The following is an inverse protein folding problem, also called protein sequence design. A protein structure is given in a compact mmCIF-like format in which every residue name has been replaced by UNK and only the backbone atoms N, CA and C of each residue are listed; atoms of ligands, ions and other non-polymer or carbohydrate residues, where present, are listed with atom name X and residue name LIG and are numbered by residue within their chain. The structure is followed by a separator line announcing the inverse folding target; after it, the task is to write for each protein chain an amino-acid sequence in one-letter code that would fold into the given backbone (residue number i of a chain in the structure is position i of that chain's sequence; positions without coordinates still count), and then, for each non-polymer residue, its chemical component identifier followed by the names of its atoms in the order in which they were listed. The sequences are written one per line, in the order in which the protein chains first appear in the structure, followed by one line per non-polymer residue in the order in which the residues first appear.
data_IF_982317491516
#
_entry.id   IF_982317491516
#
_cell.length_a   1.000
_cell.length_b   1.000
_cell.length_c   1.000
_cell.angle_alpha   90.00
_cell.angle_beta   90.00
_cell.angle_gamma   90.00
#
_symmetry.space_group_name_H-M   'P 1'
#
loop_
_entity.id
_entity.type
_entity.pdbx_description
1 polymer ?
#
# COMPACT_ATOMS: atom_id res chain seq x y z
N UNK A 1 -4.51 -23.31 26.18
CA UNK A 1 -4.41 -25.23 26.57
C UNK A 1 -6.22 -25.11 26.41
N UNK A 2 -6.65 -26.15 25.22
CA UNK A 2 -7.55 -26.67 25.02
C UNK A 2 -8.39 -27.79 26.18
N UNK A 3 -9.60 -28.18 25.92
CA UNK A 3 -10.40 -29.44 26.98
C UNK A 3 -10.16 -30.31 25.65
N UNK A 4 -10.44 -31.48 26.65
CA UNK A 4 -10.52 -32.52 25.88
C UNK A 4 -11.70 -32.54 24.77
N UNK A 5 -10.92 -33.18 23.15
CA UNK A 5 -11.69 -33.19 22.26
C UNK A 5 -13.11 -33.95 22.46
N UNK A 6 -13.95 -33.50 21.67
CA UNK A 6 -15.26 -34.27 21.66
C UNK A 6 -15.57 -34.47 20.18
N UNK A 7 -15.48 -35.88 19.98
CA UNK A 7 -15.68 -36.56 18.63
C UNK A 7 -17.27 -36.40 17.64
N UNK A 8 -17.54 -36.52 16.56
CA UNK A 8 -18.12 -36.45 15.95
C UNK A 8 -19.28 -35.27 15.72
N UNK A 9 -18.93 -33.98 16.70
CA UNK A 9 -19.44 -33.11 16.91
C UNK A 9 -19.04 -31.76 16.29
N UNK A 10 -19.07 -30.79 15.43
CA UNK A 10 -18.75 -29.54 15.54
C UNK A 10 -19.63 -28.58 16.07
N UNK A 11 -19.30 -27.34 16.11
CA UNK A 11 -19.90 -25.95 16.41
C UNK A 11 -20.82 -25.45 15.27
N UNK A 12 -22.06 -25.15 15.68
CA UNK A 12 -22.49 -24.48 14.00
C UNK A 12 -22.65 -22.97 14.46
N UNK A 13 -22.98 -22.21 13.39
CA UNK A 13 -23.63 -20.35 13.78
C UNK A 13 -22.70 -19.52 14.27
N UNK A 14 -21.44 -19.97 14.60
CA UNK A 14 -20.50 -19.07 15.24
C UNK A 14 -19.44 -19.35 14.80
N UNK A 15 -18.99 -20.29 13.55
CA UNK A 15 -17.83 -20.26 12.49
C UNK A 15 -17.77 -18.74 11.83
N UNK A 16 -16.79 -18.08 12.44
CA UNK A 16 -16.32 -16.77 11.62
C UNK A 16 -15.00 -17.05 10.65
N UNK A 17 -14.17 -17.84 10.78
CA UNK A 17 -12.87 -18.31 9.62
C UNK A 17 -12.67 -19.46 9.30
N UNK A 18 -12.69 -19.97 8.28
CA UNK A 18 -12.38 -21.09 7.99
C UNK A 18 -11.25 -21.15 6.83
N UNK A 19 -10.01 -22.23 7.32
CA UNK A 19 -9.02 -22.23 7.36
C UNK A 19 -8.81 -24.02 6.37
N UNK A 20 -7.93 -24.34 5.34
CA UNK A 20 -7.56 -25.37 4.42
C UNK A 20 -6.14 -25.88 4.86
N UNK A 21 -6.22 -26.95 5.94
CA UNK A 21 -4.24 -27.15 5.95
C UNK A 21 -4.18 -28.38 5.59
N UNK A 22 -2.75 -28.24 5.50
CA UNK A 22 -1.80 -29.44 4.57
C UNK A 22 -1.53 -30.59 5.45
N UNK A 23 -1.57 -32.02 4.85
CA UNK A 23 -0.83 -32.91 6.56
C UNK A 23 0.63 -33.19 6.40
N UNK A 24 1.53 -32.21 6.22
CA UNK A 24 3.15 -31.99 6.45
C UNK A 24 2.96 -31.64 7.87
N UNK A 25 2.31 -31.16 8.32
CA UNK A 25 2.35 -30.64 10.31
C UNK A 25 0.82 -31.30 11.11
N UNK A 26 0.82 -31.38 12.12
CA UNK A 26 -0.08 -32.13 12.89
C UNK A 26 -1.55 -31.17 12.43
N UNK A 27 -2.29 -31.05 12.04
CA UNK A 27 -3.51 -30.40 11.42
C UNK A 27 -4.53 -29.83 12.55
N UNK A 28 -4.25 -31.07 13.67
CA UNK A 28 -4.93 -30.72 14.85
C UNK A 28 -4.09 -29.51 15.65
N UNK A 29 -2.97 -29.67 16.10
CA UNK A 29 -2.04 -28.46 17.02
C UNK A 29 -2.09 -27.25 16.26
N UNK A 30 -1.87 -27.44 14.25
CA UNK A 30 -2.01 -25.93 13.83
C UNK A 30 -3.07 -25.25 14.28
N UNK A 31 -4.26 -26.19 13.73
CA UNK A 31 -5.84 -25.28 13.92
C UNK A 31 -5.87 -24.64 15.43
N UNK A 32 -5.42 -25.57 16.44
CA UNK A 32 -5.73 -25.35 17.75
C UNK A 32 -4.75 -23.68 18.05
N UNK A 33 -3.71 -23.83 17.14
CA UNK A 33 -2.78 -22.56 17.20
C UNK A 33 -3.53 -21.62 16.77
N UNK A 34 -4.06 -22.21 15.36
CA UNK A 34 -4.47 -20.81 14.98
C UNK A 34 -5.53 -19.81 15.56
N UNK A 35 -6.45 -20.67 16.07
CA UNK A 35 -7.53 -20.00 17.12
C UNK A 35 -6.67 -19.60 18.08
N UNK A 36 -5.41 -19.85 18.96
CA UNK A 36 -4.44 -19.26 20.13
C UNK A 36 -3.87 -18.13 18.95
N UNK A 37 -4.08 -17.70 17.87
CA UNK A 37 -3.41 -16.29 17.29
C UNK A 37 -4.61 -15.81 16.93
N UNK A 38 -6.02 -16.13 17.47
CA UNK A 38 -6.97 -15.55 17.00
C UNK A 38 -7.82 -14.73 18.10
N UNK A 39 -7.71 -13.28 18.42
CA UNK A 39 -8.55 -12.85 19.47
C UNK A 39 -9.67 -12.99 19.80
N UNK A 40 -10.55 -13.49 18.69
CA UNK A 40 -12.01 -13.79 19.03
C UNK A 40 -12.22 -15.28 19.05
N UNK A 41 -11.11 -16.15 18.82
CA UNK A 41 -11.69 -17.81 18.93
C UNK A 41 -11.73 -18.55 20.33
N UNK A 42 -12.98 -18.96 20.56
CA UNK A 42 -13.21 -19.70 21.89
C UNK A 42 -13.09 -21.20 22.22
N UNK A 43 -13.21 -21.37 20.45
CA UNK A 43 -13.52 -22.80 20.18
C UNK A 43 -13.15 -23.06 18.53
N UNK A 44 -12.59 -24.37 18.32
CA UNK A 44 -12.44 -24.58 16.77
C UNK A 44 -12.77 -25.91 16.37
N UNK A 45 -13.42 -26.24 15.13
CA UNK A 45 -13.69 -27.45 14.37
C UNK A 45 -12.64 -27.94 14.13
N UNK A 46 -12.34 -29.06 13.71
CA UNK A 46 -11.50 -29.79 12.37
C UNK A 46 -12.21 -31.30 11.73
N UNK A 47 -12.50 -30.40 10.52
CA UNK A 47 -13.12 -31.76 9.55
C UNK A 47 -12.08 -33.08 9.23
N UNK A 48 -12.63 -33.73 8.28
CA UNK A 48 -12.09 -34.84 7.88
C UNK A 48 -11.34 -34.52 7.03
N UNK A 49 -10.15 -35.43 6.25
CA UNK A 49 -9.43 -34.93 5.06
C UNK A 49 -10.29 -34.97 3.84
N UNK A 50 -10.26 -34.08 2.99
CA UNK A 50 -10.88 -33.88 1.71
C UNK A 50 -9.84 -34.91 0.52
N UNK A 51 -10.60 -34.77 -0.74
CA UNK A 51 -9.75 -35.51 -1.43
C UNK A 51 -8.54 -35.62 -2.46
N UNK A 52 -7.77 -34.18 -1.53
CA UNK A 52 -6.11 -33.34 -1.85
C UNK A 52 -6.12 -33.87 -0.54
N UNK A 53 -6.58 -34.48 0.04
CA UNK A 53 -5.87 -34.84 1.70
C UNK A 53 -5.47 -33.20 2.52
N UNK A 54 -6.35 -32.17 2.47
CA UNK A 54 -6.29 -31.14 2.90
C UNK A 54 -7.46 -31.38 4.47
N UNK A 55 -7.31 -30.82 5.36
CA UNK A 55 -8.23 -30.31 6.56
C UNK A 55 -8.47 -29.52 6.59
N UNK A 56 -10.20 -29.33 6.56
CA UNK A 56 -10.71 -27.80 7.07
C UNK A 56 -10.50 -27.79 8.78
N UNK A 57 -10.21 -26.54 9.15
CA UNK A 57 -10.23 -25.80 10.25
C UNK A 57 -11.29 -24.95 10.12
N UNK A 58 -11.98 -24.66 11.39
CA UNK A 58 -12.84 -23.65 11.66
C UNK A 58 -12.55 -23.25 13.07
N UNK A 59 -12.85 -21.96 13.18
CA UNK A 59 -12.65 -20.92 13.88
C UNK A 59 -13.73 -20.29 14.34
N UNK A 60 -14.01 -20.39 15.82
CA UNK A 60 -15.43 -19.98 16.33
C UNK A 60 -15.46 -19.13 17.57
N UNK A 61 -16.00 -17.92 17.53
CA UNK A 61 -16.56 -16.85 18.30
C UNK A 61 -17.44 -17.34 19.77
N UNK A 62 -17.83 -18.43 19.71
CA UNK A 62 -18.14 -18.81 20.90
C UNK A 62 -17.89 -20.37 20.97
N UNK A 63 -18.68 -21.02 22.42
CA UNK A 63 -18.55 -22.56 22.86
C UNK A 63 -19.69 -23.20 23.34
N UNK A 64 -19.47 -24.31 23.47
CA UNK A 64 -20.51 -24.95 24.05
C UNK A 64 -20.89 -24.78 25.50
N UNK A 65 -20.32 -23.93 26.12
CA UNK A 65 -20.65 -23.42 27.53
C UNK A 65 -22.11 -22.21 27.01
N UNK A 66 -21.48 -21.52 26.25
CA UNK A 66 -22.17 -20.43 26.07
C UNK A 66 -23.34 -20.31 25.12
N UNK A 67 -23.09 -21.20 23.96
CA UNK A 67 -24.13 -21.83 23.11
C UNK A 67 -24.51 -23.29 22.89
N UNK A 68 -24.80 -24.07 23.70
CA UNK A 68 -24.45 -25.88 24.04
C UNK A 68 -25.67 -26.04 22.88
N UNK A 69 -26.63 -25.59 22.46
CA UNK A 69 -27.51 -25.87 21.35
C UNK A 69 -26.75 -25.84 20.30
N UNK A 70 -25.65 -25.05 19.71
CA UNK A 70 -25.04 -25.39 18.50
C UNK A 70 -24.19 -26.46 18.17
N UNK A 71 -23.67 -26.84 19.12
CA UNK A 71 -22.46 -27.91 19.13
C UNK A 71 -23.48 -29.47 18.69
N UNK A 72 -23.50 -29.65 17.42
CA UNK A 72 -24.36 -30.61 16.79
C UNK A 72 -23.74 -31.41 16.59
N UNK A 73 -24.11 -32.62 16.07
CA UNK A 73 -23.49 -33.68 15.36
C UNK A 73 -23.22 -33.63 13.90
N UNK A 74 -22.10 -33.86 14.08
CA UNK A 74 -21.37 -33.79 12.77
C UNK A 74 -20.31 -34.83 11.99
N UNK A 75 -20.80 -36.03 11.91
CA UNK A 75 -19.64 -37.29 11.44
C UNK A 75 -18.47 -36.18 11.38
N UNK A 76 -17.12 -37.41 10.90
CA UNK A 76 -15.66 -37.04 10.96
C UNK A 76 -15.41 -35.83 11.73
N UNK A 77 -16.09 -34.57 12.22
CA UNK A 77 -15.22 -34.02 12.70
C UNK A 77 -14.75 -34.04 14.30
N UNK A 78 -13.94 -33.18 14.93
CA UNK A 78 -13.67 -32.84 16.35
C UNK A 78 -13.75 -31.68 16.84
N UNK A 79 -14.37 -31.40 17.78
CA UNK A 79 -14.51 -30.29 18.26
C UNK A 79 -13.77 -29.82 19.65
N UNK A 80 -13.28 -28.54 19.54
CA UNK A 80 -12.17 -28.40 20.79
C UNK A 80 -12.97 -27.13 21.42
N UNK A 81 -12.99 -27.12 22.60
CA UNK A 81 -13.04 -25.65 23.53
C UNK A 81 -11.59 -24.68 24.39
N UNK A 82 -11.62 -23.51 24.30
CA UNK A 82 -10.66 -23.50 25.16
C UNK A 82 -11.18 -23.39 26.60
N UNK A 83 -9.86 -23.54 27.73
CA UNK A 83 -10.15 -23.62 29.22
C UNK A 83 -10.42 -22.25 29.75
N UNK A 84 -10.96 -22.01 30.06
CA UNK A 84 -12.05 -20.50 30.76
C UNK A 84 -11.61 -20.64 32.08
N UNK A 85 -10.65 -19.76 32.84
CA UNK A 85 -9.97 -19.87 33.49
C UNK A 85 -10.45 -18.74 34.75
N UNK A 86 -11.76 -18.18 34.07
CA UNK A 86 -12.86 -17.39 35.20
C UNK A 86 -13.75 -18.01 35.91
N UNK A 87 -14.39 -19.20 35.18
CA UNK A 87 -14.90 -20.53 35.87
C UNK A 87 -14.79 -20.53 37.28
N UNK A 88 -13.53 -20.35 37.73
CA UNK A 88 -12.93 -20.50 39.14
C UNK A 88 -12.78 -19.69 40.25
N UNK A 89 -13.69 -18.64 39.78
CA UNK A 89 -13.84 -16.64 40.55
C UNK A 89 -12.52 -16.25 40.64
N UNK A 90 -11.05 -16.49 39.54
CA UNK A 90 -10.02 -16.16 40.26
C UNK A 90 -9.99 -14.42 40.86
N UNK A 91 -10.56 -13.88 40.51
CA UNK A 91 -10.86 -12.03 41.19
C UNK A 91 -11.63 -12.02 42.68
N UNK A 92 -10.81 -11.34 42.96
CA UNK A 92 -11.26 -10.72 44.70
C UNK A 92 -12.14 -9.81 44.64
N UNK A 93 -13.11 -9.40 45.50
CA UNK A 93 -13.43 -7.69 45.44
C UNK A 93 -14.30 -7.12 44.04
N UNK A 94 -15.52 -8.86 44.26
CA UNK A 94 -16.19 -8.42 42.93
C UNK A 94 -15.51 -7.89 41.69
N UNK A 95 -14.25 -8.06 41.44
CA UNK A 95 -14.04 -7.43 40.27
C UNK A 95 -13.95 -8.40 38.70
N UNK A 96 -14.24 -7.66 37.88
CA UNK A 96 -14.90 -8.82 36.63
C UNK A 96 -13.99 -9.57 36.32
N UNK A 97 -13.61 -10.60 35.98
CA UNK A 97 -12.67 -11.54 35.93
C UNK A 97 -13.23 -11.54 33.87
N UNK A 98 -12.41 -11.28 32.98
CA UNK A 98 -11.97 -11.57 31.52
C UNK A 98 -11.18 -12.83 31.24
N UNK A 99 -11.54 -13.51 30.74
CA UNK A 99 -11.11 -14.54 29.94
C UNK A 99 -9.65 -13.84 29.34
N UNK A 100 -8.48 -14.18 29.01
CA UNK A 100 -7.22 -13.38 28.34
C UNK A 100 -5.99 -13.89 28.28
N UNK A 101 -4.89 -13.34 27.81
CA UNK A 101 -3.60 -14.02 27.00
C UNK A 101 -3.00 -13.87 28.24
N UNK A 102 -3.06 -13.50 29.43
CA UNK A 102 -1.52 -13.62 30.23
C UNK A 102 -1.04 -15.11 30.79
N UNK A 103 -0.23 -15.03 31.49
CA UNK A 103 0.70 -16.47 31.98
C UNK A 103 -0.46 -17.08 32.53
N UNK A 104 -1.40 -16.77 33.75
CA UNK A 104 -2.95 -17.29 34.19
C UNK A 104 -3.34 -17.26 33.15
N UNK A 105 -3.89 -16.81 31.87
CA UNK A 105 -4.70 -16.93 30.97
C UNK A 105 -6.54 -15.95 31.57
N UNK A 106 -6.39 -15.17 32.26
CA UNK A 106 -7.37 -14.13 32.87
C UNK A 106 -6.61 -13.04 32.84
N UNK A 107 -7.89 -12.28 32.98
CA UNK A 107 -7.18 -10.77 34.03
C UNK A 107 -8.62 -10.43 34.59
N UNK A 108 -8.36 -9.37 35.64
CA UNK A 108 -9.26 -9.19 36.86
C UNK A 108 -9.47 -7.84 36.58
N UNK A 109 -10.56 -6.69 36.18
CA UNK A 109 -10.49 -5.85 36.24
C UNK A 109 -10.90 -5.00 37.51
N UNK A 110 -10.12 -4.36 38.69
CA UNK A 110 -10.55 -4.21 39.72
C UNK A 110 -11.68 -3.22 40.05
N UNK A 111 -12.21 -3.38 40.85
CA UNK A 111 -12.92 -2.28 41.17
C UNK A 111 -12.49 -1.10 41.84
N UNK A 112 -12.88 0.43 41.97
CA UNK A 112 -11.93 1.18 42.44
C UNK A 112 -11.57 1.26 43.98
N UNK A 113 -10.25 1.43 44.13
CA UNK A 113 -9.84 1.34 45.40
C UNK A 113 -9.06 -0.17 45.51
N UNK A 114 -8.98 -0.78 44.50
CA UNK A 114 -8.39 -2.25 44.45
C UNK A 114 -7.61 -2.86 43.18
N UNK A 115 -6.12 -2.90 43.52
CA UNK A 115 -5.41 -3.21 42.33
C UNK A 115 -4.70 -4.86 42.84
N UNK A 116 -3.83 -5.21 42.14
CA UNK A 116 -2.77 -6.83 41.95
C UNK A 116 -3.49 -7.33 41.00
N UNK A 117 -3.23 -8.88 41.02
CA UNK A 117 -3.49 -9.52 39.84
C UNK A 117 -4.46 -10.44 40.09
N UNK A 118 -5.37 -10.30 41.23
CA UNK A 118 -6.72 -10.92 41.56
C UNK A 118 -7.30 -9.45 41.83
N UNK A 119 -7.01 -8.35 42.29
CA UNK A 119 -7.40 -7.06 43.05
C UNK A 119 -7.02 -7.10 44.58
N UNK A 120 -6.20 -8.28 45.01
CA UNK A 120 -6.28 -8.70 46.22
C UNK A 120 -5.63 -7.42 47.35
N UNK A 121 -4.67 -6.27 46.25
CA UNK A 121 -4.30 -5.56 47.32
C UNK A 121 -5.22 -4.01 47.14
N UNK A 122 -5.17 -3.34 48.25
CA UNK A 122 -5.97 -1.75 48.95
C UNK A 122 -5.10 -0.72 47.45
N UNK A 123 -5.65 -0.07 46.52
CA UNK A 123 -5.38 0.90 45.79
C UNK A 123 -5.98 2.50 45.88
N UNK A 124 -5.51 3.04 45.88
CA UNK A 124 -5.75 4.93 45.53
C UNK A 124 -7.21 4.86 44.76
N UNK A 125 -7.93 5.14 45.44
CA UNK A 125 -9.75 5.40 44.95
C UNK A 125 -9.51 6.85 43.57
N UNK A 126 -8.02 7.38 43.32
CA UNK A 126 -8.17 8.36 42.16
C UNK A 126 -7.71 7.66 40.82
N UNK A 127 -7.69 6.72 40.30
CA UNK A 127 -7.89 5.89 39.27
C UNK A 127 -8.61 5.95 38.70
N UNK A 128 -9.65 6.76 38.08
CA UNK A 128 -10.80 6.68 36.91
C UNK A 128 -9.52 6.78 35.20
N UNK A 129 -9.74 5.59 35.26
CA UNK A 129 -9.24 5.07 33.77
C UNK A 129 -9.49 5.92 32.93
N UNK A 130 -8.83 7.59 32.23
CA UNK A 130 -9.11 8.29 31.26
C UNK A 130 -8.61 7.65 29.96
N UNK A 131 -9.19 7.00 29.20
CA UNK A 131 -9.12 6.37 27.72
C UNK A 131 -8.00 7.18 27.17
N UNK A 132 -7.75 8.35 27.20
CA UNK A 132 -7.54 9.13 26.12
C UNK A 132 -5.90 9.32 26.87
N UNK A 133 -5.93 9.34 27.71
CA UNK A 133 -4.41 9.17 28.11
C UNK A 133 -3.33 7.98 28.24
N UNK A 134 -4.36 6.82 28.32
CA UNK A 134 -4.10 5.21 27.95
C UNK A 134 -3.20 4.85 26.64
N UNK A 135 -3.42 5.51 25.39
CA UNK A 135 -2.63 5.48 24.37
C UNK A 135 -1.67 5.95 24.98
N UNK A 136 -1.19 6.78 24.95
CA UNK A 136 0.41 7.22 25.04
C UNK A 136 1.68 6.52 26.43
N UNK A 137 0.91 6.33 27.13
CA UNK A 137 1.51 5.61 28.70
C UNK A 137 1.60 4.21 28.57
N UNK A 138 0.62 3.50 27.87
CA UNK A 138 1.03 1.64 26.86
C UNK A 138 2.01 2.19 25.36
N UNK A 139 2.25 2.97 25.04
CA UNK A 139 3.49 2.94 24.37
C UNK A 139 4.90 3.08 24.82
N UNK A 140 5.04 3.63 26.22
CA UNK A 140 6.52 4.20 26.84
C UNK A 140 6.74 2.88 27.21
N UNK A 141 6.07 1.93 27.83
CA UNK A 141 5.88 0.99 28.66
C UNK A 141 6.54 -0.74 28.35
N UNK A 142 5.99 -0.90 27.37
CA UNK A 142 5.58 -2.05 26.33
C UNK A 142 6.44 -2.38 25.36
N UNK A 143 8.10 -1.76 25.65
CA UNK A 143 9.12 -1.81 24.65
C UNK A 143 10.00 -3.15 25.82
N UNK A 144 9.37 -3.49 26.96
CA UNK A 144 10.32 -4.69 27.48
C UNK A 144 9.41 -5.51 27.91
N UNK A 145 9.43 -6.95 27.27
CA UNK A 145 9.02 -8.39 27.27
C UNK A 145 7.62 -8.59 27.34
N UNK A 146 7.34 -9.19 26.34
CA UNK A 146 5.87 -10.63 26.32
C UNK A 146 4.87 -10.30 26.19
N UNK A 147 4.16 -9.38 25.23
CA UNK A 147 2.76 -9.27 25.29
C UNK A 147 2.23 -9.47 24.31
N UNK A 148 1.88 -10.75 23.39
CA UNK A 148 1.29 -10.89 21.51
C UNK A 148 -0.36 -10.33 22.07
N UNK A 149 -0.74 -9.62 22.30
CA UNK A 149 -1.85 -8.74 21.32
C UNK A 149 -1.12 -8.89 20.33
N UNK A 150 -1.68 -9.57 18.71
CA UNK A 150 -1.59 -8.98 17.66
C UNK A 150 -1.84 -7.98 17.21
N UNK A 151 -1.37 -6.71 17.02
CA UNK A 151 -2.05 -5.54 16.26
C UNK A 151 -2.10 -6.04 14.91
N UNK A 152 -2.68 -5.48 14.70
CA UNK A 152 -3.18 -5.28 12.98
C UNK A 152 -1.54 -5.13 12.70
N UNK A 153 -1.14 -5.97 11.72
CA UNK A 153 0.56 -5.85 10.91
C UNK A 153 0.27 -4.39 10.51
N UNK A 154 1.20 -3.67 11.09
CA UNK A 154 1.57 -2.30 10.82
C UNK A 154 1.12 -2.04 9.23
N UNK A 155 0.64 -0.97 9.13
CA UNK A 155 -0.26 -0.74 7.76
C UNK A 155 -0.24 0.67 7.51
N UNK A 156 0.75 1.12 6.91
CA UNK A 156 0.47 2.58 6.10
C UNK A 156 0.23 2.69 5.24
N UNK A 157 -0.44 3.61 4.50
CA UNK A 157 -1.33 4.08 2.95
C UNK A 157 -0.67 5.36 3.03
N UNK A 158 0.19 5.20 2.18
CA UNK A 158 0.67 7.12 1.68
C UNK A 158 -0.13 6.87 0.64
N UNK A 159 -0.80 8.43 0.26
CA UNK A 159 -1.31 8.86 -0.85
C UNK A 159 -1.03 10.35 -1.70
N UNK A 160 -1.56 10.82 -2.66
CA UNK A 160 -1.51 12.07 -2.88
C UNK A 160 -1.77 13.16 -1.88
N UNK A 161 -2.61 13.02 -1.00
CA UNK A 161 -2.53 13.84 0.02
C UNK A 161 -3.40 14.97 -0.67
N UNK A 162 -4.62 14.35 -1.46
CA UNK A 162 -5.15 15.30 -2.10
C UNK A 162 -4.94 16.06 -3.22
N UNK A 163 -3.63 15.67 -3.60
CA UNK A 163 -3.20 16.96 -4.44
C UNK A 163 -3.25 16.56 -6.27
N UNK A 164 -3.70 17.02 -6.78
CA UNK A 164 -3.47 17.15 -8.65
C UNK A 164 -2.63 17.87 -9.25
N UNK A 165 -2.31 17.61 -10.00
CA UNK A 165 -1.75 18.09 -11.64
C UNK A 165 0.03 17.91 -11.02
N UNK A 166 0.76 18.99 -11.03
CA UNK A 166 2.14 19.18 -11.62
C UNK A 166 2.89 19.31 -10.30
N UNK A 167 2.45 19.66 -9.37
CA UNK A 167 3.06 19.35 -7.82
C UNK A 167 2.62 18.72 -7.01
N UNK A 168 3.22 18.66 -5.93
CA UNK A 168 3.26 17.82 -5.25
C UNK A 168 2.45 18.28 -3.74
N UNK A 169 1.52 17.50 -3.03
CA UNK A 169 1.23 18.32 -1.73
C UNK A 169 1.93 19.04 -1.43
N UNK A 170 1.12 20.23 -0.77
CA UNK A 170 1.93 21.14 0.09
C UNK A 170 1.37 21.35 1.71
N UNK A 171 0.74 20.37 2.39
CA UNK A 171 -0.23 20.26 3.56
C UNK A 171 -0.13 18.64 3.78
N UNK A 172 0.01 18.24 5.15
CA UNK A 172 0.03 16.94 5.85
C UNK A 172 -1.51 17.14 5.93
N UNK A 173 -1.87 17.90 6.62
CA UNK A 173 -3.10 18.38 7.37
C UNK A 173 -3.80 16.98 8.38
N UNK A 174 -4.79 16.23 8.19
CA UNK A 174 -5.00 15.09 9.14
C UNK A 174 -5.28 14.14 8.72
N UNK A 175 -4.69 14.08 7.59
CA UNK A 175 -4.60 13.12 6.19
C UNK A 175 -4.68 11.77 6.90
N UNK A 176 -3.94 11.34 8.01
CA UNK A 176 -3.14 10.09 8.52
C UNK A 176 -3.40 10.12 10.08
N UNK A 177 -4.13 11.64 10.40
CA UNK A 177 -4.59 11.14 11.37
C UNK A 177 -5.80 9.66 12.22
N UNK A 178 -5.25 9.22 13.17
CA UNK A 178 -6.09 8.01 13.86
C UNK A 178 -5.56 6.70 12.48
N UNK A 179 -4.68 6.83 11.66
CA UNK A 179 -3.98 5.41 11.34
C UNK A 179 -2.42 5.54 11.66
N UNK A 180 -1.94 4.11 11.11
CA UNK A 180 -0.80 3.08 11.92
C UNK A 180 0.63 4.10 12.30
N UNK A 181 0.25 5.01 11.32
CA UNK A 181 1.41 5.99 10.55
C UNK A 181 1.58 7.55 11.28
N UNK A 182 0.43 7.98 11.94
CA UNK A 182 -0.24 8.99 12.71
C UNK A 182 1.06 9.71 13.43
N UNK A 183 1.48 10.65 13.04
CA UNK A 183 2.63 11.39 14.03
C UNK A 183 3.99 10.75 13.03
N UNK A 184 3.58 10.01 12.35
CA UNK A 184 5.64 9.91 11.65
C UNK A 184 5.78 10.58 10.30
N UNK A 185 4.61 11.11 10.21
CA UNK A 185 5.18 11.77 8.59
C UNK A 185 5.59 13.01 8.68
N UNK A 186 6.44 13.65 8.20
CA UNK A 186 6.87 15.21 7.72
C UNK A 186 6.48 15.45 6.21
N UNK A 187 6.14 16.26 5.41
CA UNK A 187 6.15 16.64 4.24
C UNK A 187 6.81 18.16 3.78
N UNK A 188 7.77 17.76 2.85
CA UNK A 188 8.51 18.73 2.14
C UNK A 188 8.47 18.65 0.78
N UNK A 189 8.58 19.69 0.10
CA UNK A 189 8.35 19.81 -1.26
C UNK A 189 7.70 18.79 -2.07
N UNK A 190 6.43 18.51 -1.51
CA UNK A 190 5.50 17.32 -2.37
C UNK A 190 6.12 16.15 -1.98
N UNK A 191 6.90 16.04 -1.23
CA UNK A 191 7.74 14.45 -0.88
C UNK A 191 7.15 14.69 0.50
N UNK A 192 6.76 13.09 1.13
CA UNK A 192 6.41 12.86 2.18
C UNK A 192 7.49 11.91 3.05
N UNK A 193 8.46 12.18 3.81
CA UNK A 193 9.75 11.62 5.01
C UNK A 193 8.38 10.72 6.01
N UNK A 194 8.53 9.75 5.62
CA UNK A 194 8.09 8.59 6.81
C UNK A 194 9.20 8.05 7.54
N UNK A 195 8.76 8.66 9.17
CA UNK A 195 10.03 7.47 9.82
C UNK A 195 9.25 6.32 10.40
N UNK A 196 10.46 5.27 9.75
CA UNK A 196 10.42 3.92 10.28
C UNK A 196 10.01 3.91 11.58
N UNK A 197 8.87 3.11 12.24
CA UNK A 197 8.50 2.99 13.51
C UNK A 197 9.22 2.07 14.46
N UNK A 198 9.61 0.79 13.39
CA UNK A 198 9.92 -0.98 14.04
C UNK A 198 10.97 -1.28 13.01
N UNK A 199 12.28 -1.83 13.60
CA UNK A 199 12.90 -2.77 12.74
C UNK A 199 12.73 -4.01 12.34
N UNK A 200 12.23 -4.02 10.77
CA UNK A 200 11.60 -5.26 10.75
C UNK A 200 12.04 -5.88 9.00
N UNK A 201 11.17 -6.82 8.55
CA UNK A 201 10.71 -7.09 7.47
C UNK A 201 9.51 -6.37 6.64
N UNK A 202 9.34 -5.39 5.78
CA UNK A 202 8.56 -4.90 4.85
C UNK A 202 8.09 -4.86 3.65
N UNK A 203 6.59 -5.41 3.57
CA UNK A 203 6.00 -5.69 2.32
C UNK A 203 6.02 -4.44 1.90
N UNK A 204 6.23 -3.46 0.77
CA UNK A 204 6.19 -2.75 0.37
C UNK A 204 5.15 -2.78 -0.90
N UNK A 205 3.99 -1.89 -1.53
CA UNK A 205 3.48 -1.93 -2.75
C UNK A 205 3.64 -0.67 -3.10
N UNK A 206 3.66 -0.32 -4.30
CA UNK A 206 3.90 0.98 -5.06
C UNK A 206 3.73 0.88 -6.65
N UNK A 207 2.48 1.98 -6.30
CA UNK A 207 1.40 2.15 -7.73
C UNK A 207 1.91 3.27 -8.22
N UNK A 208 2.39 3.51 -9.66
CA UNK A 208 2.06 4.33 -10.54
C UNK A 208 1.05 4.99 -10.87
N UNK A 209 1.32 6.59 -11.31
CA UNK A 209 -0.32 7.47 -11.42
C UNK A 209 -0.72 6.80 -12.96
N UNK A 210 -1.79 6.94 -13.76
CA UNK A 210 -2.07 7.01 -14.80
C UNK A 210 -1.97 8.16 -15.44
N UNK A 211 -1.63 8.18 -17.01
CA UNK A 211 -1.57 9.22 -17.89
C UNK A 211 -2.63 9.86 -18.03
N UNK A 212 -3.43 10.77 -18.84
CA UNK A 212 -4.21 11.86 -18.81
C UNK A 212 -4.88 11.25 -20.44
N UNK A 213 -6.19 11.88 -20.45
CA UNK A 213 -6.20 11.53 -21.89
C UNK A 213 -7.40 12.92 -22.48
N UNK A 214 -7.82 13.22 -23.82
CA UNK A 214 -8.29 14.26 -24.64
C UNK A 214 -9.09 14.55 -24.61
N UNK A 215 -9.75 14.93 -25.82
CA UNK A 215 -11.46 14.89 -25.95
C UNK A 215 -11.84 14.25 -26.99
N UNK A 216 -10.97 13.37 -27.49
CA UNK A 216 -11.26 12.58 -28.74
C UNK A 216 -12.38 10.87 -27.64
N UNK A 217 -13.30 10.48 -28.72
CA UNK A 217 -13.95 9.43 -28.00
C UNK A 217 -13.19 8.39 -27.61
N UNK A 218 -14.04 7.74 -26.69
CA UNK A 218 -13.69 6.30 -26.00
C UNK A 218 -12.15 6.46 -25.72
N UNK A 219 -11.20 7.95 -25.22
CA UNK A 219 -9.75 7.86 -25.42
C UNK A 219 -9.69 7.91 -23.54
N UNK A 220 -10.79 7.50 -22.64
CA UNK A 220 -10.62 7.28 -21.41
C UNK A 220 -10.04 5.76 -20.96
N UNK A 221 -10.18 5.35 -22.15
CA UNK A 221 -9.33 3.48 -21.93
C UNK A 221 -8.70 3.27 -22.16
N UNK A 222 -8.06 4.66 -23.41
CA UNK A 222 -6.71 4.06 -24.27
C UNK A 222 -5.52 5.10 -23.17
N UNK A 223 -5.60 5.54 -22.49
CA UNK A 223 -4.40 6.38 -21.26
C UNK A 223 -3.25 5.53 -21.45
N UNK A 224 -2.45 5.53 -20.94
CA UNK A 224 -1.37 5.29 -20.45
C UNK A 224 -1.63 4.37 -19.15
N UNK A 225 -1.29 3.12 -18.37
CA UNK A 225 -1.35 2.71 -17.42
C UNK A 225 -0.37 2.99 -16.34
N UNK A 226 -0.44 2.78 -15.00
CA UNK A 226 0.41 3.07 -13.96
C UNK A 226 0.97 1.44 -13.88
N UNK A 227 2.55 1.60 -13.50
CA UNK A 227 2.93 -0.06 -12.92
C UNK A 227 2.64 0.13 -11.64
N UNK A 228 2.15 -1.37 -10.60
CA UNK A 228 2.23 -1.87 -9.60
C UNK A 228 3.52 -2.47 -9.40
N UNK A 229 4.36 -2.19 -8.54
CA UNK A 229 5.60 -2.81 -7.94
C UNK A 229 5.59 -3.03 -6.85
N UNK A 230 6.01 -5.05 -6.20
CA UNK A 230 5.83 -5.23 -4.78
C UNK A 230 7.20 -5.91 -4.29
N UNK A 231 7.76 -5.40 -3.04
CA UNK A 231 9.15 -6.16 -2.63
C UNK A 231 8.69 -5.78 -1.18
N UNK A 232 9.57 -6.91 -0.39
CA UNK A 232 10.20 -6.86 0.52
C UNK A 232 11.69 -6.11 1.05
N UNK A 233 11.49 -5.67 1.77
CA UNK A 233 12.93 -4.64 2.29
C UNK A 233 12.84 -4.44 3.52
N UNK A 234 14.15 -4.87 4.48
CA UNK A 234 14.52 -4.87 5.54
C UNK A 234 14.18 -3.16 5.96
N UNK A 235 13.87 -2.92 6.89
CA UNK A 235 13.78 -1.55 7.65
C UNK A 235 14.47 -1.48 8.47
N UNK A 236 15.37 -0.33 9.16
CA UNK A 236 15.56 -0.07 10.30
C UNK A 236 14.84 0.96 11.25
N UNK A 237 14.20 1.04 12.18
CA UNK A 237 13.74 1.85 13.03
C UNK A 237 14.70 3.48 13.40
N UNK A 238 13.78 4.37 13.24
CA UNK A 238 14.42 5.85 12.82
C UNK A 238 15.08 6.24 11.60
N UNK A 239 14.99 5.49 10.54
CA UNK A 239 15.61 5.55 9.12
C UNK A 239 14.27 6.38 8.44
N UNK A 240 14.33 7.15 7.71
CA UNK A 240 13.61 7.78 7.18
C UNK A 240 13.46 7.52 5.31
N UNK A 241 12.56 7.31 5.41
CA UNK A 241 11.37 6.75 3.66
C UNK A 241 11.58 8.04 2.85
N UNK A 242 11.62 8.55 2.31
CA UNK A 242 10.95 9.13 1.44
C UNK A 242 9.83 8.46 0.17
N UNK A 243 8.56 9.19 0.27
CA UNK A 243 7.71 8.60 -0.53
C UNK A 243 7.58 10.18 -1.15
N UNK A 244 7.18 9.95 -2.87
CA UNK A 244 6.48 10.24 -3.92
C UNK A 244 5.79 9.41 -4.47
N UNK A 245 3.81 10.30 -4.24
CA UNK A 245 3.30 9.98 -4.59
C UNK A 245 2.78 10.33 -6.20
N UNK A 246 2.87 9.60 -7.27
CA UNK A 246 2.68 9.95 -8.72
C UNK A 246 1.32 10.87 -8.69
N UNK A 247 1.05 11.71 -9.53
CA UNK A 247 -0.26 12.00 -9.64
C UNK A 247 -0.76 11.95 -11.24
N UNK A 248 -2.43 11.81 -11.74
CA UNK A 248 -2.32 11.11 -12.83
C UNK A 248 -2.24 12.45 -13.80
N UNK A 249 -2.17 12.33 -14.71
CA UNK A 249 -1.74 13.33 -16.24
C UNK A 249 -2.67 14.08 -16.09
N UNK A 250 -2.38 15.11 -16.76
CA UNK A 250 -2.94 16.56 -17.13
C UNK A 250 -4.01 15.86 -18.67
N UNK A 251 -5.30 16.10 -18.14
CA UNK A 251 -6.16 15.86 -18.68
C UNK A 251 -6.65 17.06 -20.00
N UNK A 252 -7.02 16.93 -21.14
CA UNK A 252 -6.84 18.06 -22.09
C UNK A 252 -8.30 17.60 -22.86
N UNK A 253 -9.30 18.59 -22.59
CA UNK A 253 -11.33 19.28 -22.71
C UNK A 253 -11.51 19.88 -24.30
N UNK A 254 -10.36 20.23 -24.63
CA UNK A 254 -10.30 21.53 -25.20
C UNK A 254 -9.74 20.81 -26.53
N UNK A 255 -8.61 19.80 -26.66
CA UNK A 255 -7.90 19.96 -27.84
C UNK A 255 -7.76 18.52 -27.89
N UNK A 256 -6.60 18.09 -28.74
CA UNK A 256 -5.45 16.45 -28.54
C UNK A 256 -4.87 16.48 -27.83
N UNK A 257 -4.44 15.67 -27.77
CA UNK A 257 -3.06 15.31 -26.21
C UNK A 257 -3.19 15.32 -24.76
N UNK A 258 -2.47 14.46 -23.88
CA UNK A 258 -2.32 14.48 -22.83
C UNK A 258 -1.44 14.69 -22.17
N UNK A 259 -1.14 14.92 -21.24
CA UNK A 259 0.26 14.98 -19.86
C UNK A 259 0.19 13.44 -19.53
N UNK A 260 1.58 13.25 -19.41
CA UNK A 260 1.93 11.89 -18.20
C UNK A 260 2.16 12.08 -17.58
N UNK A 261 1.58 10.89 -16.59
CA UNK A 261 1.34 10.35 -15.23
C UNK A 261 2.56 10.30 -14.57
N UNK A 262 2.54 10.71 -13.29
CA UNK A 262 3.92 10.48 -12.84
C UNK A 262 4.29 9.57 -11.94
N UNK A 263 5.45 9.16 -11.86
CA UNK A 263 6.20 7.45 -10.73
C UNK A 263 5.84 7.95 -9.55
N UNK A 264 5.94 6.70 -8.51
CA UNK A 264 5.57 6.72 -7.30
C UNK A 264 7.16 6.18 -6.93
N UNK A 265 7.63 7.06 -5.60
CA UNK A 265 8.90 6.77 -5.88
C UNK A 265 8.92 6.33 -3.75
N UNK A 266 9.71 5.01 -3.71
CA UNK A 266 10.27 4.97 -2.28
C UNK A 266 12.08 4.96 -2.08
N UNK A 267 12.36 5.72 -1.58
CA UNK A 267 13.60 6.20 -1.55
C UNK A 267 14.30 6.17 -0.27
N UNK A 268 15.31 5.67 0.43
CA UNK A 268 16.02 5.44 1.32
C UNK A 268 16.94 6.62 1.53
N UNK A 269 16.77 7.34 2.58
CA UNK A 269 18.39 8.88 2.26
C UNK A 269 17.72 9.24 1.50
N UNK A 270 18.34 10.04 0.56
CA UNK A 270 18.52 11.05 0.01
C UNK A 270 18.52 10.45 -1.67
N UNK A 271 18.88 9.28 -2.21
CA UNK A 271 19.45 9.22 -3.45
C UNK A 271 19.41 7.58 -3.63
N UNK A 272 18.88 6.63 -2.83
CA UNK A 272 18.94 5.22 -2.67
C UNK A 272 17.71 4.60 -2.90
N UNK A 273 16.96 4.24 -4.32
CA UNK A 273 16.26 3.83 -4.57
C UNK A 273 15.89 2.68 -4.12
N UNK A 274 14.48 2.12 -3.43
CA UNK A 274 14.15 1.00 -2.79
C UNK A 274 12.89 0.22 -3.72
N UNK A 275 12.09 1.21 -4.05
CA UNK A 275 11.11 0.58 -5.14
C UNK A 275 10.42 1.82 -6.10
N UNK A 276 10.29 2.12 -7.16
CA UNK A 276 9.67 2.48 -7.84
C UNK A 276 8.82 2.25 -9.09
N UNK A 277 7.64 2.91 -9.24
CA UNK A 277 6.44 2.27 -10.46
C UNK A 277 6.39 3.33 -11.15
N UNK A 278 6.74 3.12 -12.34
CA UNK A 278 6.20 4.26 -13.26
C UNK A 278 4.91 4.52 -13.98
N UNK A 279 5.17 5.49 -14.13
CA UNK A 279 3.16 6.34 -14.17
C UNK A 279 3.20 6.13 -15.74
N UNK A 280 1.83 6.32 -16.42
CA UNK A 280 1.80 5.87 -17.55
C UNK A 280 1.84 6.80 -18.98
N UNK A 281 2.18 6.93 -19.73
CA UNK A 281 1.67 8.06 -20.66
C UNK A 281 1.06 8.77 -21.11
N UNK A 282 0.55 9.75 -21.24
CA UNK A 282 -0.09 10.79 -21.94
C UNK A 282 -0.03 10.29 -23.60
N UNK A 283 -1.31 10.56 -24.18
CA UNK A 283 -1.90 9.84 -25.55
C UNK A 283 -2.21 11.22 -26.21
N UNK A 284 -2.35 11.04 -27.62
CA UNK A 284 -2.77 12.07 -28.77
C UNK A 284 -4.00 11.22 -29.43
N UNK A 285 -5.40 11.70 -28.93
CA UNK A 285 -5.86 10.83 -30.39
C UNK A 285 -6.06 9.20 -30.52
N UNK A 286 -5.97 8.46 -29.16
CA UNK A 286 -5.28 7.40 -29.51
C UNK A 286 -6.38 6.97 -30.11
N UNK A 287 -6.59 5.16 -30.24
CA UNK A 287 -7.80 4.85 -31.51
C UNK A 287 -7.54 3.29 -30.87
N UNK A 288 -6.99 3.05 -29.81
CA UNK A 288 -6.88 1.69 -29.13
C UNK A 288 -5.41 1.84 -27.98
N UNK A 289 -5.52 1.21 -27.20
CA UNK A 289 -4.92 0.34 -26.27
C UNK A 289 -3.70 0.39 -26.73
N UNK A 290 -2.30 1.01 -26.50
CA UNK A 290 -0.88 0.48 -27.31
C UNK A 290 -0.09 0.32 -25.70
N UNK A 291 0.43 -0.59 -25.42
CA UNK A 291 1.38 -1.27 -24.30
C UNK A 291 2.31 -0.22 -24.58
N UNK A 292 3.04 0.36 -25.17
CA UNK A 292 3.80 1.41 -25.16
C UNK A 292 3.84 2.36 -24.65
N UNK A 293 2.66 2.71 -24.44
CA UNK A 293 2.35 3.94 -23.45
C UNK A 293 2.16 3.45 -21.73
N UNK A 294 1.63 2.50 -21.75
CA UNK A 294 1.91 1.87 -20.38
C UNK A 294 3.36 2.32 -19.43
N UNK A 295 2.88 2.14 -18.19
CA UNK A 295 4.74 1.85 -17.89
C UNK A 295 4.91 0.85 -17.82
N UNK A 296 6.65 0.42 -17.68
CA UNK A 296 7.15 -0.71 -17.72
C UNK A 296 7.67 -1.25 -16.13
N UNK A 297 7.87 -2.62 -16.09
CA UNK A 297 8.36 -2.83 -15.05
C UNK A 297 9.54 -3.09 -14.99
N UNK A 298 9.79 -2.90 -15.93
CA UNK A 298 11.66 -2.67 -16.24
C UNK A 298 12.31 -1.62 -15.72
N UNK A 299 13.65 -1.26 -15.64
CA UNK A 299 14.11 -0.09 -15.33
C UNK A 299 14.11 0.76 -16.66
N UNK A 300 13.71 0.31 -17.89
CA UNK A 300 13.35 0.86 -19.05
C UNK A 300 11.95 1.86 -19.25
N UNK A 301 12.51 2.81 -19.76
CA UNK A 301 11.14 3.95 -20.19
C UNK A 301 10.75 3.44 -21.69
N UNK A 302 9.60 3.07 -21.57
CA UNK A 302 9.29 2.68 -22.86
C UNK A 302 9.19 4.38 -24.20
N UNK A 303 8.93 3.18 -25.15
CA UNK A 303 8.93 4.20 -26.13
C UNK A 303 7.48 5.14 -26.65
N UNK A 304 6.15 4.58 -26.31
CA UNK A 304 5.33 4.88 -26.47
C UNK A 304 5.45 4.63 -28.15
N UNK A 305 3.47 5.04 -28.56
CA UNK A 305 3.00 4.60 -29.94
C UNK A 305 3.76 5.59 -30.99
N UNK A 306 4.40 4.92 -31.88
CA UNK A 306 4.88 6.19 -33.20
C UNK A 306 6.09 7.41 -32.47
N UNK A 307 6.58 6.95 -31.62
CA UNK A 307 6.81 7.52 -30.65
C UNK A 307 8.79 6.99 -30.85
N UNK A 308 9.50 8.26 -29.92
CA UNK A 308 10.70 7.97 -29.42
C UNK A 308 11.03 6.64 -28.32
N UNK A 309 12.77 6.75 -28.08
CA UNK A 309 13.09 5.91 -26.74
C UNK A 309 12.63 6.55 -25.73
N UNK A 310 12.24 5.82 -24.83
CA UNK A 310 12.41 6.35 -23.77
C UNK A 310 13.91 5.97 -23.08
N UNK A 311 14.26 6.95 -21.79
CA UNK A 311 14.76 7.05 -20.72
C UNK A 311 15.46 5.69 -20.31
N UNK A 312 16.85 5.75 -19.85
CA UNK A 312 17.06 4.08 -19.60
C UNK A 312 18.29 4.81 -18.58
N UNK A 313 19.16 3.81 -17.37
CA UNK A 313 19.65 4.31 -16.65
C UNK A 313 19.25 5.20 -15.73
N UNK A 314 18.34 5.35 -15.21
CA UNK A 314 17.54 6.07 -14.28
C UNK A 314 17.06 7.27 -14.66
N UNK A 315 17.48 7.88 -16.52
CA UNK A 315 17.23 8.63 -16.64
C UNK A 315 16.31 9.42 -17.26
N UNK A 316 15.80 10.42 -17.42
CA UNK A 316 14.65 10.74 -18.03
C UNK A 316 14.85 10.72 -19.84
N UNK A 317 14.20 10.47 -20.27
CA UNK A 317 13.24 10.80 -21.69
C UNK A 317 14.35 11.77 -22.51
N UNK A 318 14.93 11.50 -23.68
CA UNK A 318 15.77 12.86 -24.01
C UNK A 318 15.66 13.28 -25.17
N UNK A 319 15.27 11.93 -26.23
CA UNK A 319 14.49 12.31 -27.86
C UNK A 319 13.29 12.65 -28.05
N UNK A 320 13.19 13.86 -28.86
CA UNK A 320 11.98 14.30 -29.81
C UNK A 320 12.62 14.89 -31.36
N UNK A 321 11.77 15.10 -31.83
CA UNK A 321 11.91 15.73 -33.44
C UNK A 321 11.63 17.23 -32.99
N UNK A 322 11.75 18.26 -34.08
CA UNK A 322 11.84 19.46 -34.29
C UNK A 322 9.81 19.67 -34.20
N UNK A 323 8.75 19.02 -34.39
CA UNK A 323 7.52 18.80 -34.30
C UNK A 323 6.85 19.48 -32.78
N UNK A 324 5.75 18.98 -33.07
CA UNK A 324 5.25 19.59 -31.99
C UNK A 324 4.76 18.55 -30.97
N UNK A 325 6.19 17.83 -30.66
CA UNK A 325 5.92 16.79 -29.74
C UNK A 325 5.61 16.98 -28.65
N UNK A 326 5.33 16.30 -27.47
CA UNK A 326 5.36 16.22 -25.59
C UNK A 326 6.61 16.35 -25.14
N UNK A 327 6.31 16.73 -23.76
CA UNK A 327 7.61 16.46 -23.04
C UNK A 327 8.00 15.29 -22.86
N UNK A 328 9.54 14.78 -22.20
CA UNK A 328 9.80 13.29 -21.56
C UNK A 328 9.38 13.29 -20.83
N UNK A 329 9.32 11.90 -20.00
CA UNK A 329 9.08 11.38 -19.08
C UNK A 329 10.95 12.12 -17.99
N UNK A 330 10.37 12.70 -16.74
CA UNK A 330 11.41 12.32 -16.04
C UNK A 330 12.24 11.10 -15.35
N UNK A 331 13.01 11.23 -14.76
CA UNK A 331 14.09 9.74 -13.96
C UNK A 331 14.03 9.88 -12.98
N UNK A 332 14.72 9.13 -12.29
CA UNK A 332 15.36 9.34 -11.10
C UNK A 332 16.74 10.37 -10.75
N UNK A 333 17.83 10.00 -11.86
CA UNK A 333 18.60 11.44 -12.11
C UNK A 333 18.81 12.71 -12.80
N UNK A 334 17.79 12.46 -13.48
CA UNK A 334 17.42 13.57 -14.73
C UNK A 334 16.18 13.81 -15.26
N UNK A 335 16.18 14.93 -15.43
CA UNK A 335 14.82 15.61 -16.17
C UNK A 335 14.28 14.44 -17.48
N UNK A 336 13.25 14.76 -17.86
CA UNK A 336 12.66 14.44 -19.37
C UNK A 336 13.16 16.10 -20.18
N UNK A 337 13.59 15.49 -21.37
CA UNK A 337 13.71 16.66 -22.48
C UNK A 337 12.45 17.69 -22.74
N UNK A 338 13.42 18.81 -22.49
CA UNK A 338 11.36 19.62 -22.80
C UNK A 338 11.67 20.59 -24.38
N UNK A 339 10.85 21.06 -24.60
CA UNK A 339 10.41 22.32 -26.22
C UNK A 339 11.91 23.22 -25.90
N UNK A 340 11.84 24.16 -26.96
CA UNK A 340 12.33 25.56 -26.64
C UNK A 340 12.08 26.36 -25.93
N UNK A 341 10.94 26.55 -26.03
CA UNK A 341 10.19 27.61 -24.68
C UNK A 341 10.59 26.97 -23.89
N UNK A 342 10.76 25.97 -23.15
CA UNK A 342 10.65 25.61 -21.76
C UNK A 342 12.20 25.42 -21.61
N UNK A 343 13.36 26.18 -22.29
CA UNK A 343 14.49 26.34 -22.43
C UNK A 343 15.34 25.31 -22.34
N UNK A 344 14.58 24.16 -23.40
CA UNK A 344 14.97 23.23 -24.13
C UNK A 344 15.94 23.04 -25.36
N UNK A 345 16.44 22.14 -25.91
CA UNK A 345 17.28 22.67 -27.38
C UNK A 345 16.74 22.08 -28.68
N UNK A 346 15.41 21.59 -28.50
CA UNK A 346 15.30 20.84 -29.81
C UNK A 346 13.49 21.13 -29.71
N UNK A 347 13.00 21.30 -30.77
CA UNK A 347 11.41 21.39 -31.39
C UNK A 347 10.84 22.49 -29.89
N UNK A 348 9.41 22.65 -30.65
CA UNK A 348 8.65 23.40 -29.55
C UNK A 348 7.79 22.38 -29.15
N UNK A 349 7.98 21.62 -28.33
CA UNK A 349 7.44 20.64 -27.94
C UNK A 349 6.88 21.12 -26.39
N UNK A 350 6.37 20.13 -25.19
CA UNK A 350 5.93 20.02 -23.94
C UNK A 350 7.20 20.66 -23.16
N UNK A 351 7.00 20.47 -21.48
CA UNK A 351 7.75 20.73 -21.16
C UNK A 351 8.26 19.22 -20.61
N UNK A 352 9.68 18.85 -20.41
CA UNK A 352 9.97 17.63 -19.69
C UNK A 352 9.82 17.48 -18.44
N UNK A 353 9.05 16.22 -17.30
CA UNK A 353 8.91 16.19 -16.48
C UNK A 353 10.23 16.33 -15.75
N UNK A 354 10.09 16.86 -14.19
CA UNK A 354 11.31 16.89 -13.53
C UNK A 354 11.78 15.57 -13.12
N UNK A 355 13.09 14.87 -12.85
CA UNK A 355 13.21 14.10 -12.47
C UNK A 355 13.05 13.52 -10.72
N UNK A 356 13.21 12.77 -10.20
CA UNK A 356 13.09 12.48 -8.64
C UNK A 356 14.13 13.57 -7.69
N UNK A 357 15.25 13.68 -8.34
CA UNK A 357 16.57 14.04 -8.05
C UNK A 357 15.80 15.68 -7.52
N UNK A 358 15.09 15.76 -9.13
CA UNK A 358 14.95 17.39 -9.01
C UNK A 358 13.49 17.98 -8.52
N UNK A 359 13.32 17.03 -7.98
CA UNK A 359 12.20 17.22 -6.94
C UNK A 359 10.57 16.92 -7.41
N UNK A 360 10.77 16.20 -8.78
CA UNK A 360 9.79 15.10 -9.03
C UNK A 360 8.63 16.04 -9.99
N UNK A 361 8.04 17.80 -10.06
CA UNK A 361 7.34 18.33 -10.40
C UNK A 361 7.34 17.85 -11.99
N UNK A 362 5.60 18.20 -12.42
CA UNK A 362 5.27 17.51 -13.35
C UNK A 362 5.58 18.79 -14.72
N UNK A 363 5.74 18.59 -16.11
CA UNK A 363 5.90 19.48 -17.08
C UNK A 363 4.63 20.28 -17.24
N UNK A 364 4.82 21.14 -17.66
CA UNK A 364 4.04 22.34 -18.17
C UNK A 364 3.54 22.26 -19.63
N UNK A 365 2.57 22.38 -20.65
CA UNK A 365 2.23 22.25 -22.01
C UNK A 365 2.26 23.68 -22.56
N UNK A 366 2.61 23.87 -23.89
CA UNK A 366 2.53 24.76 -24.85
C UNK A 366 1.30 25.63 -24.85
N UNK A 367 0.38 24.55 -24.99
CA UNK A 367 -1.38 25.37 -24.97
C UNK A 367 -2.41 24.33 -24.23
N UNK A 368 -3.33 25.07 -24.11
CA UNK A 368 -4.38 24.48 -22.93
C UNK A 368 -4.23 24.01 -21.52
N UNK A 369 -3.10 24.49 -21.19
CA UNK A 369 -2.59 24.17 -19.66
C UNK A 369 -2.43 22.39 -18.99
N UNK A 370 -2.35 21.68 -20.39
CA UNK A 370 -2.08 20.48 -19.99
C UNK A 370 -1.12 19.69 -19.24
N UNK A 371 -0.99 19.37 -18.18
CA UNK A 371 0.52 19.57 -17.22
C UNK A 371 0.47 17.79 -17.04
N UNK A 372 1.97 17.60 -17.27
CA UNK A 372 2.21 15.96 -16.49
C UNK A 372 1.92 16.31 -14.83
N UNK A 373 1.56 14.99 -14.58
CA UNK A 373 1.61 14.71 -13.25
C UNK A 373 2.96 14.80 -12.58
N UNK A 374 3.06 15.01 -10.80
CA UNK A 374 4.11 14.90 -10.17
C UNK A 374 4.49 13.96 -10.16
N UNK A 375 5.32 13.55 -9.72
CA UNK A 375 6.50 12.45 -10.44
C UNK A 375 7.32 12.41 -11.07
N UNK A 376 7.10 13.30 -12.16
CA UNK A 376 8.03 13.59 -12.88
C UNK A 376 7.26 12.84 -15.03
N UNK A 377 5.69 13.50 -14.53
CA UNK A 377 5.46 13.51 -16.01
C UNK A 377 5.50 14.37 -16.80
N UNK A 378 5.56 14.00 -18.27
CA UNK A 378 5.92 14.95 -18.86
C UNK A 378 4.52 16.18 -19.47
N UNK A 379 4.65 17.25 -19.73
CA UNK A 379 3.93 18.19 -20.11
C UNK A 379 3.47 17.58 -21.68
N UNK A 380 2.23 17.82 -22.13
CA UNK A 380 1.61 17.69 -23.41
C UNK A 380 2.21 18.97 -24.10
N UNK A 381 1.86 18.87 -25.78
CA UNK A 381 2.23 19.75 -26.56
C UNK A 381 0.91 21.23 -26.21
N UNK A 382 -0.22 20.16 -26.48
CA UNK A 382 -1.41 20.60 -26.03
C UNK A 382 -2.39 20.86 -26.94
N UNK A 383 -1.85 20.41 -28.42
CA UNK A 383 -2.85 20.72 -29.86
C UNK A 383 -2.66 19.47 -30.00
N UNK A 384 -1.49 18.51 -30.25
CA UNK A 384 -1.23 17.18 -29.71
C UNK A 384 -0.01 17.22 -29.23
N UNK A 385 1.20 15.33 -29.39
CA UNK A 385 1.51 15.56 -28.38
C UNK A 385 1.77 14.77 -27.29
N UNK A 386 1.58 13.76 -26.61
CA UNK A 386 1.34 13.13 -25.49
C UNK A 386 2.84 13.16 -24.53
N UNK A 387 2.71 13.21 -23.44
CA UNK A 387 3.69 13.99 -22.30
C UNK A 387 4.34 12.22 -22.02
N UNK A 388 5.47 12.27 -21.21
CA UNK A 388 5.49 11.15 -21.22
C UNK A 388 5.37 10.97 -19.68
N UNK A 389 5.66 9.58 -19.42
CA UNK A 389 5.53 9.06 -18.18
C UNK A 389 6.57 9.40 -17.23
N UNK A 390 6.17 9.78 -15.88
CA UNK A 390 7.74 9.80 -15.17
C UNK A 390 8.23 7.87 -14.48
N UNK A 391 8.92 7.83 -13.54
CA UNK A 391 9.28 6.61 -13.21
C UNK A 391 11.13 6.61 -12.77
N UNK A 392 11.58 5.48 -12.51
CA UNK A 392 12.74 5.06 -12.76
C UNK A 392 14.02 5.54 -13.83
N UNK A 393 13.37 5.45 -14.91
CA UNK A 393 13.46 6.09 -16.32
C UNK A 393 12.56 6.98 -16.89
N UNK A 394 12.44 7.89 -17.21
CA UNK A 394 11.14 8.52 -17.84
C UNK A 394 11.13 7.87 -19.12
N UNK A 395 9.41 7.84 -19.40
CA UNK A 395 8.76 7.64 -20.56
C UNK A 395 9.07 8.64 -21.96
N UNK A 396 9.03 8.18 -23.09
CA UNK A 396 9.28 8.56 -24.28
C UNK A 396 8.45 10.06 -24.21
N UNK A 397 9.14 11.19 -25.17
CA UNK A 397 8.07 12.32 -25.82
C UNK A 397 6.87 11.51 -26.82
N UNK A 398 5.93 12.05 -26.14
CA UNK A 398 4.54 11.57 -27.80
C UNK A 398 4.99 12.18 -28.83
N UNK A 399 4.99 11.64 -30.15
CA UNK A 399 4.52 12.47 -31.14
C UNK A 399 3.42 13.04 -31.16
N UNK A 400 3.79 14.54 -32.58
CA UNK A 400 2.59 15.16 -33.11
C UNK A 400 1.12 14.25 -33.89
N UNK A 401 1.77 13.30 -33.98
CA UNK A 401 0.78 12.62 -35.01
C UNK A 401 -0.57 11.95 -33.91
N UNK A 402 -1.64 11.83 -34.88
CA UNK A 402 -2.61 11.11 -34.75
C UNK A 402 -2.60 9.58 -34.15
N UNK A 403 -2.86 9.38 -32.79
CA UNK A 403 -2.88 7.72 -32.42
C UNK A 403 -1.90 7.46 -32.05
N UNK A 404 -0.97 8.04 -30.96
CA UNK A 404 0.08 7.85 -30.99
C UNK A 404 0.01 8.88 -29.39
N UNK A 405 1.14 8.25 -28.51
CA UNK A 405 1.19 8.42 -27.23
C UNK A 405 2.93 8.74 -27.00
N UNK A 406 3.12 9.21 -25.24
CA UNK A 406 4.12 9.12 -25.36
C UNK A 406 4.37 8.17 -24.21
N UNK A 407 5.70 7.34 -23.94
CA UNK A 407 5.89 6.15 -23.50
C UNK A 407 5.81 6.14 -21.85
N UNK A 408 5.41 4.88 -21.40
CA UNK A 408 4.69 5.06 -20.14
C UNK A 408 6.51 4.93 -19.31
N UNK A 409 6.88 4.99 -18.09
CA UNK A 409 8.12 5.16 -17.10
C UNK A 409 8.48 3.62 -16.97
N UNK A 410 9.86 3.55 -16.98
CA UNK A 410 10.27 2.39 -16.06
C UNK A 410 10.45 2.11 -14.90
N UNK A 411 10.04 1.49 -14.23
CA UNK A 411 10.39 0.84 -12.69
C UNK A 411 11.48 0.50 -12.38
N UNK A 412 11.83 0.77 -10.91
CA UNK A 412 12.71 0.01 -10.23
C UNK A 412 12.40 -1.16 -8.58
N UNK A 413 12.90 -2.51 -8.54
CA UNK A 413 12.67 -2.77 -7.57
C UNK A 413 13.59 -3.44 -7.06
N UNK A 414 14.59 -3.13 -5.73
CA UNK A 414 15.50 -4.01 -5.76
C UNK A 414 15.33 -4.90 -4.01
N UNK A 415 13.47 -5.11 -3.79
CA UNK A 415 13.21 -6.02 -2.92
C UNK A 415 13.10 -7.22 -2.76
N UNK A 416 13.28 -8.25 -2.04
CA UNK A 416 12.71 -9.57 -2.51
C UNK A 416 11.75 -10.04 -2.60
N UNK A 417 11.18 -11.49 -2.72
CA UNK A 417 9.84 -11.37 -2.85
C UNK A 417 9.11 -10.56 -4.19
N UNK A 418 9.29 -10.53 -5.32
CA UNK A 418 8.90 -9.49 -6.28
C UNK A 418 7.52 -9.84 -6.91
N UNK A 419 6.73 -9.23 -6.77
CA UNK A 419 5.12 -9.25 -7.40
C UNK A 419 5.11 -8.05 -7.90
N UNK A 420 5.52 -8.11 -9.41
CA UNK A 420 5.40 -7.13 -10.00
C UNK A 420 4.60 -7.17 -11.26
N UNK A 421 3.47 -5.87 -11.74
CA UNK A 421 2.33 -5.73 -12.80
C UNK A 421 2.39 -4.61 -13.29
N UNK A 422 2.65 -4.68 -14.85
CA UNK A 422 2.68 -3.90 -15.39
C UNK A 422 1.33 -2.82 -16.06
N UNK A 423 1.39 -1.96 -16.30
CA UNK A 423 -0.34 -1.84 -16.75
C UNK A 423 -0.94 -2.16 -15.65
N UNK A 424 -1.09 -1.64 -14.51
CA UNK A 424 -2.28 -2.46 -13.38
C UNK A 424 -2.97 -0.75 -12.97
N UNK A 425 -2.57 0.08 -13.16
CA UNK A 425 -3.08 1.81 -12.77
C UNK A 425 -3.80 1.63 -13.59
N UNK A 426 -5.25 1.92 -13.77
CA UNK A 426 -5.91 2.35 -15.62
C UNK A 426 -6.35 4.17 -15.12
N UNK A 427 -6.47 4.19 -14.04
CA UNK A 427 -7.04 5.68 -13.98
C UNK A 427 -6.68 5.93 -12.77
N UNK A 428 -6.33 7.70 -12.15
CA UNK A 428 -6.08 8.50 -10.92
C UNK A 428 -4.20 8.21 -11.13
N UNK A 429 -4.05 8.54 -9.37
CA UNK A 429 -3.45 8.98 -8.93
C UNK A 429 -2.15 7.75 -8.83
N UNK A 430 -1.21 7.05 -7.72
CA UNK A 430 -0.50 6.51 -7.43
C UNK A 430 -0.80 6.23 -5.92
N UNK A 431 -0.31 5.54 -5.54
CA UNK A 431 -0.71 4.69 -3.79
C UNK A 431 0.68 4.32 -3.61
N UNK A 432 1.06 4.03 -2.01
CA UNK A 432 2.16 3.41 -1.29
C UNK A 432 1.18 2.48 -0.48
N UNK A 433 1.54 1.09 -0.20
CA UNK A 433 0.98 0.48 0.94
C UNK A 433 2.60 -0.30 1.59
N UNK A 434 2.61 0.33 3.06
CA UNK A 434 3.54 -0.92 3.62
C UNK A 434 3.14 -1.48 4.95
N UNK A 435 3.36 -2.74 4.44
CA UNK A 435 2.85 -3.30 5.54
C UNK A 435 3.92 -4.48 6.30
N UNK A 436 4.26 -4.31 8.15
CA UNK A 436 5.05 -4.75 8.81
C UNK A 436 4.40 -6.21 8.53
N UNK A 437 5.92 -7.43 8.24
CA UNK A 437 6.29 -8.77 8.40
C UNK A 437 6.14 -9.36 9.68
#
# INVERSE_FOLDING_TARGET
MFEKSVGGRALQQHVFKQIYLTMAIEPHSDCKNRCLMENTCVSVNVGPPDKNGLRVCQLSDSDHTQHPDDLKPQEGYQYWATKNPCSSSPCLHNATCLNGFTDKRYICLCQAGYKGNKCEEKGDQKLRIDLSKCQKLCYKKYVDMSLFVFPSAFKAIFTNLNATGRYGPTTLGSHYTGQDHDGQVTLSSGIQRWTVPYTGDYRIEAVGAAGGYDGATNNTQYRGRGARMIGTFRLKEDEVIQILVGQGGGINKMDLSSGGGGGTFLVRGTDTPLIIAGGGGGIDSAKSIHVECDASTSKIGKSGHKSWSGGSNGHGAQTADDGYSGGGGGGFYSSGRSGTDFKGTKGVGGEGGKGFLQGGEGGISLHHNVVGGFGGGGGAHGQSGGGGGGGYSGGSSGDGSRDSCGGGGGSYNDGNNQDNECCYNTAGHGQVTITLL
#
